data_IF_403473413472
#
_entry.id   IF_403473413472
#
_cell.length_a   1.000
_cell.length_b   1.000
_cell.length_c   1.000
_cell.angle_alpha   90.00
_cell.angle_beta   90.00
_cell.angle_gamma   90.00
#
_symmetry.space_group_name_H-M   'P 1'
#
loop_
_entity.id
_entity.type
_entity.pdbx_description
1 polymer ?
#
# COMPACT_ATOMS: atom_id res chain seq x y z
N UNK A 1 -13.21 37.65 -0.84
CA UNK A 1 -12.24 36.89 -0.61
C UNK A 1 -11.93 36.12 -1.85
N UNK A 2 -10.48 36.35 -2.24
CA UNK A 2 -9.89 35.50 -2.96
C UNK A 2 -9.63 34.18 -3.70
N UNK A 3 -10.10 33.07 -4.74
CA UNK A 3 -10.04 31.94 -4.73
C UNK A 3 -8.82 31.75 -5.89
N UNK A 4 -7.78 31.03 -4.44
CA UNK A 4 -6.33 30.97 -5.24
C UNK A 4 -6.81 29.70 -5.99
N UNK A 5 -6.65 30.01 -7.57
CA UNK A 5 -6.50 28.82 -8.86
C UNK A 5 -5.61 28.28 -8.58
N UNK A 6 -5.37 27.66 -8.23
CA UNK A 6 -4.29 26.31 -8.02
C UNK A 6 -4.36 25.72 -8.89
N UNK A 7 -3.10 26.00 -10.27
CA UNK A 7 -2.73 25.87 -11.59
C UNK A 7 -1.79 25.11 -11.62
N UNK A 8 -2.27 23.57 -11.83
CA UNK A 8 -1.66 22.35 -11.70
C UNK A 8 -0.70 22.47 -12.51
N UNK A 9 0.63 22.35 -13.31
CA UNK A 9 1.28 21.98 -13.82
C UNK A 9 0.79 21.35 -14.96
N UNK A 10 0.87 21.44 -15.98
CA UNK A 10 0.56 21.27 -17.83
C UNK A 10 1.00 19.67 -17.38
N UNK A 11 0.37 18.60 -17.50
CA UNK A 11 1.04 17.06 -17.45
C UNK A 11 2.06 16.84 -19.10
N UNK A 12 3.19 16.18 -18.83
CA UNK A 12 3.95 15.79 -19.79
C UNK A 12 3.55 14.27 -20.13
N UNK A 13 3.81 14.48 -21.30
CA UNK A 13 3.07 13.28 -22.50
C UNK A 13 3.58 11.58 -21.51
N UNK A 14 4.89 11.85 -21.20
CA UNK A 14 5.58 10.43 -20.62
C UNK A 14 4.94 10.07 -19.13
N UNK A 15 4.19 11.51 -18.47
CA UNK A 15 3.32 11.50 -17.54
C UNK A 15 1.62 10.76 -17.33
N UNK A 16 1.34 10.95 -18.70
CA UNK A 16 0.29 10.15 -18.44
C UNK A 16 0.10 8.75 -19.72
N UNK A 17 1.40 8.25 -19.76
CA UNK A 17 1.74 7.22 -20.46
C UNK A 17 1.63 6.22 -18.52
N UNK A 18 1.71 4.75 -18.50
CA UNK A 18 1.63 3.97 -17.83
C UNK A 18 3.44 3.96 -17.28
N UNK A 19 4.09 3.28 -16.75
CA UNK A 19 5.07 3.14 -15.85
C UNK A 19 5.60 2.17 -17.31
N UNK A 20 7.00 2.37 -17.20
CA UNK A 20 7.97 1.34 -17.94
C UNK A 20 7.72 -0.11 -17.46
N UNK A 21 7.53 -1.22 -18.59
CA UNK A 21 6.96 -2.63 -18.12
C UNK A 21 8.36 -3.06 -17.55
N UNK A 22 9.69 -2.65 -17.20
CA UNK A 22 10.46 -3.03 -16.78
C UNK A 22 10.32 -2.82 -14.79
N UNK A 23 9.78 -1.80 -15.09
CA UNK A 23 9.83 -0.93 -13.86
C UNK A 23 8.71 -1.99 -12.86
N UNK A 24 7.42 -1.98 -13.71
CA UNK A 24 6.49 -2.45 -12.65
C UNK A 24 6.87 -3.88 -12.39
N UNK A 25 7.69 -4.69 -13.21
CA UNK A 25 8.17 -6.12 -12.93
C UNK A 25 9.24 -5.91 -11.68
N UNK A 26 10.31 -4.70 -11.50
CA UNK A 26 10.91 -4.78 -10.69
C UNK A 26 10.21 -4.51 -9.27
N UNK A 27 9.04 -3.46 -9.29
CA UNK A 27 8.23 -3.32 -8.11
C UNK A 27 7.60 -4.65 -7.40
N UNK A 28 7.12 -5.52 -8.89
CA UNK A 28 6.60 -6.78 -8.73
C UNK A 28 7.09 -7.80 -7.72
N UNK A 29 8.62 -7.73 -8.42
CA UNK A 29 9.60 -8.47 -7.82
C UNK A 29 9.80 -8.16 -6.31
N UNK A 30 10.04 -7.11 -6.46
CA UNK A 30 10.60 -6.46 -4.94
C UNK A 30 9.09 -6.84 -4.04
N UNK A 31 7.87 -6.63 -4.19
CA UNK A 31 6.69 -7.01 -3.28
C UNK A 31 6.41 -8.54 -3.10
N UNK A 32 6.95 -9.46 -4.03
CA UNK A 32 6.86 -11.14 -4.00
C UNK A 32 7.83 -11.70 -3.13
N UNK A 33 8.94 -10.94 -3.31
CA UNK A 33 10.19 -11.48 -2.57
C UNK A 33 9.45 -11.09 -0.72
N UNK A 34 9.46 -9.70 -0.68
CA UNK A 34 9.63 -9.27 0.76
C UNK A 34 8.01 -10.31 1.26
N UNK A 35 7.29 -10.67 0.70
CA UNK A 35 6.41 -11.38 1.49
C UNK A 35 6.90 -12.74 1.09
N UNK A 36 8.18 -13.47 0.99
CA UNK A 36 8.60 -15.11 0.44
C UNK A 36 9.34 -14.75 1.45
N UNK A 37 9.85 -13.34 1.71
CA UNK A 37 11.29 -13.46 3.12
C UNK A 37 10.05 -13.47 4.47
N UNK A 38 8.85 -12.81 4.41
CA UNK A 38 8.32 -12.99 5.85
C UNK A 38 8.14 -14.54 6.21
N UNK A 39 7.41 -15.06 5.10
CA UNK A 39 6.68 -16.46 5.01
C UNK A 39 8.05 -17.53 5.31
N UNK A 40 9.03 -17.28 5.04
CA UNK A 40 10.06 -17.89 5.26
C UNK A 40 10.65 -17.54 6.60
N UNK A 41 9.98 -16.97 7.58
CA UNK A 41 10.38 -16.43 8.95
C UNK A 41 11.45 -16.06 9.13
N UNK A 42 11.64 -14.89 7.83
CA UNK A 42 13.00 -14.12 7.94
C UNK A 42 12.60 -12.66 8.21
N UNK A 43 10.97 -12.74 8.22
CA UNK A 43 10.85 -10.83 8.26
C UNK A 43 11.39 -10.03 9.61
N UNK A 44 11.35 -9.12 9.10
CA UNK A 44 11.93 -7.94 10.21
C UNK A 44 10.44 -6.80 9.81
N UNK A 45 10.89 -5.71 11.15
CA UNK A 45 10.24 -4.69 11.23
C UNK A 45 10.19 -3.55 9.61
N UNK A 46 10.70 -3.34 8.72
CA UNK A 46 11.24 -3.30 7.38
C UNK A 46 10.34 -3.97 6.35
N UNK A 47 10.42 -5.53 6.29
CA UNK A 47 9.69 -6.24 5.68
C UNK A 47 8.39 -6.24 5.90
N UNK A 48 7.38 -5.48 7.00
CA UNK A 48 6.09 -5.67 7.13
C UNK A 48 5.99 -4.03 6.84
N UNK A 49 6.87 -3.27 6.79
CA UNK A 49 6.88 -1.63 6.21
C UNK A 49 6.44 -1.53 5.17
N UNK A 50 7.48 -2.41 4.38
CA UNK A 50 7.56 -2.75 3.22
C UNK A 50 5.86 -2.88 2.78
N UNK A 51 5.26 -4.26 3.26
CA UNK A 51 4.06 -4.69 2.82
C UNK A 51 3.02 -3.22 2.67
N UNK A 52 2.94 -2.92 3.94
CA UNK A 52 1.63 -1.79 4.34
C UNK A 52 2.21 -0.52 3.31
N UNK A 53 3.54 -0.48 2.90
CA UNK A 53 3.55 1.01 2.24
C UNK A 53 3.10 0.46 0.38
N UNK A 54 2.93 -0.59 0.35
CA UNK A 54 2.01 -1.62 -0.88
C UNK A 54 0.63 -1.54 -0.98
N UNK A 55 0.56 -2.34 0.28
CA UNK A 55 -1.06 -1.82 0.18
C UNK A 55 -1.66 -0.11 0.15
N UNK A 56 -1.36 0.83 1.13
CA UNK A 56 -1.30 1.81 0.96
C UNK A 56 -1.08 2.81 -0.51
N UNK A 57 0.10 2.55 -1.05
CA UNK A 57 0.51 3.21 -2.49
C UNK A 57 -1.13 2.90 -3.47
N UNK A 58 -0.96 1.16 -3.35
CA UNK A 58 -2.40 0.60 -4.00
C UNK A 58 -3.99 1.58 -3.81
N UNK A 59 -3.87 1.47 -2.40
CA UNK A 59 -5.22 2.67 -2.60
C UNK A 59 -5.16 4.02 -2.40
N UNK A 60 -4.00 4.73 -2.20
CA UNK A 60 -3.67 5.87 -2.76
C UNK A 60 -3.82 6.32 -4.17
N UNK A 61 -3.78 5.40 -4.83
CA UNK A 61 -3.92 5.28 -6.62
C UNK A 61 -5.33 4.83 -7.59
N UNK A 62 -6.07 4.28 -6.25
CA UNK A 62 -7.41 3.46 -6.92
C UNK A 62 -8.33 4.47 -5.93
N UNK A 63 -8.06 5.18 -4.96
CA UNK A 63 -8.96 5.89 -4.04
C UNK A 63 -10.18 6.63 -5.00
N UNK A 64 -10.20 7.67 -6.20
CA UNK A 64 -10.85 8.19 -6.48
C UNK A 64 -11.73 7.16 -7.43
N UNK A 65 -11.49 5.81 -7.68
CA UNK A 65 -12.32 4.77 -8.32
C UNK A 65 -12.83 3.76 -7.72
N UNK A 66 -11.98 4.00 -6.34
CA UNK A 66 -12.32 2.67 -5.41
C UNK A 66 -13.55 2.00 -5.65
N UNK A 67 -13.26 0.87 -6.05
CA UNK A 67 -14.51 -0.25 -5.83
C UNK A 67 -15.06 -1.16 -4.81
N UNK A 68 -16.23 -1.48 -4.46
CA UNK A 68 -16.51 -1.90 -2.82
C UNK A 68 -15.42 -3.29 -2.72
N UNK A 69 -15.33 -3.76 -4.17
CA UNK A 69 -14.16 -5.28 -3.60
C UNK A 69 -12.73 -4.65 -3.36
N UNK A 70 -12.18 -4.00 -3.77
CA UNK A 70 -10.88 -3.52 -3.40
C UNK A 70 -11.13 -2.99 -1.94
N UNK A 71 -11.69 -2.21 -1.78
CA UNK A 71 -12.03 -1.43 -0.31
C UNK A 71 -12.14 -2.34 0.43
N UNK A 72 -12.78 -3.43 0.27
CA UNK A 72 -12.96 -4.89 1.16
C UNK A 72 -11.53 -5.79 1.40
N UNK A 73 -11.42 -5.62 0.66
CA UNK A 73 -9.59 -6.55 0.18
C UNK A 73 -8.43 -5.75 1.26
N UNK A 74 -8.85 -4.40 1.14
CA UNK A 74 -7.34 -3.23 1.46
C UNK A 74 -8.06 -3.32 3.35
N UNK A 75 -9.07 -3.72 3.61
CA UNK A 75 -9.27 -3.30 4.83
C UNK A 75 -8.93 -4.80 5.42
N UNK A 76 -9.50 -5.60 4.94
CA UNK A 76 -8.83 -7.63 5.19
C UNK A 76 -7.26 -7.59 5.62
N UNK A 77 -6.61 -7.11 4.34
CA UNK A 77 -5.39 -6.90 4.47
C UNK A 77 -4.67 -5.60 5.97
N UNK A 78 -5.15 -4.85 5.48
CA UNK A 78 -4.70 -4.03 7.07
C UNK A 78 -4.71 -3.97 8.40
N UNK A 79 -5.99 -5.42 8.43
CA UNK A 79 -6.53 -5.50 9.69
C UNK A 79 -5.50 -7.27 10.18
N UNK A 80 -5.22 -7.81 8.77
CA UNK A 80 -4.30 -8.89 9.09
C UNK A 80 -2.91 -9.05 9.41
N UNK A 81 -2.42 -7.55 8.75
CA UNK A 81 -1.06 -6.94 8.88
C UNK A 81 -0.41 -6.03 10.04
N UNK A 82 -2.01 -5.18 11.12
CA UNK A 82 -2.07 -5.09 11.96
C UNK A 82 -2.30 -6.20 13.10
N UNK A 83 -2.33 -7.22 13.17
CA UNK A 83 -2.31 -8.67 13.82
C UNK A 83 -0.67 -9.12 13.84
N UNK A 84 -0.08 -9.43 12.49
CA UNK A 84 0.85 -9.81 12.69
C UNK A 84 1.96 -8.75 13.82
N UNK A 85 1.56 -7.49 13.37
CA UNK A 85 2.68 -6.21 14.29
C UNK A 85 2.21 -6.29 15.62
N UNK A 86 1.32 -6.67 15.54
CA UNK A 86 0.62 -6.93 17.23
C UNK A 86 1.11 -8.11 18.03
N UNK A 87 1.25 -9.12 16.99
CA UNK A 87 2.25 -10.78 17.51
C UNK A 87 3.84 -10.71 17.44
N UNK A 88 4.15 -9.41 16.57
CA UNK A 88 5.62 -9.26 16.68
C UNK A 88 5.66 -8.19 18.09
N UNK A 89 5.16 -7.37 18.01
CA UNK A 89 5.19 -6.78 19.67
C UNK A 89 5.17 -7.38 20.49
N UNK A 90 4.48 -8.73 21.01
CA UNK A 90 4.71 -9.36 22.28
C UNK A 90 5.67 -10.23 21.89
N UNK A 91 6.84 -10.02 21.03
CA UNK A 91 8.11 -11.34 21.10
C UNK A 91 7.82 -12.11 19.95
N UNK A 92 6.81 -12.31 19.15
CA UNK A 92 7.08 -13.41 18.07
C UNK A 92 7.45 -12.79 16.96
N UNK A 93 7.73 -13.86 15.79
CA UNK A 93 8.57 -13.24 14.77
C UNK A 93 7.52 -12.33 13.88
N UNK A 94 8.54 -11.57 13.25
CA UNK A 94 7.85 -10.60 11.97
C UNK A 94 7.26 -12.12 10.75
N UNK A 95 6.53 -12.15 10.94
CA UNK A 95 5.69 -13.35 9.61
C UNK A 95 4.28 -12.81 9.23
N UNK A 96 3.73 -13.07 8.23
CA UNK A 96 2.53 -13.32 7.71
C UNK A 96 1.58 -14.57 7.71
N UNK A 97 0.99 -14.60 8.91
CA UNK A 97 -0.02 -15.79 9.31
C UNK A 97 -0.23 -16.55 8.02
N UNK A 98 -0.86 -17.64 8.38
CA UNK A 98 -1.20 -18.42 7.60
C UNK A 98 -2.39 -18.25 6.54
N UNK A 99 -3.21 -17.69 7.48
CA UNK A 99 -4.62 -17.10 7.53
C UNK A 99 -4.63 -15.74 6.54
N UNK A 100 -3.84 -15.01 6.80
CA UNK A 100 -3.47 -13.68 6.40
C UNK A 100 -2.61 -13.77 5.03
N UNK A 101 -1.90 -14.82 4.66
CA UNK A 101 -1.27 -15.28 3.39
C UNK A 101 -2.07 -15.11 1.92
N UNK A 102 -3.18 -15.59 2.02
CA UNK A 102 -4.12 -15.29 0.66
C UNK A 102 -4.69 -14.06 0.82
N UNK A 103 -4.81 -13.89 1.52
CA UNK A 103 -5.20 -11.96 1.61
C UNK A 103 -4.73 -10.89 0.98
N UNK A 104 -3.07 -10.99 1.86
CA UNK A 104 -1.76 -10.39 1.17
C UNK A 104 -1.33 -10.87 -0.54
N UNK A 105 -1.75 -11.81 -0.49
CA UNK A 105 -1.14 -12.52 -2.51
C UNK A 105 -2.12 -11.95 -2.75
N UNK A 106 -3.49 -11.80 -2.91
CA UNK A 106 -4.57 -11.21 -3.54
C UNK A 106 -4.57 -9.44 -3.76
N UNK A 107 -3.80 -8.76 -2.57
CA UNK A 107 -3.55 -7.38 -2.68
C UNK A 107 -1.98 -7.41 -3.66
N UNK A 108 -1.50 -8.19 -2.96
CA UNK A 108 -0.24 -7.95 -4.10
C UNK A 108 -0.52 -8.16 -5.81
N UNK A 109 -0.98 -9.19 -6.24
CA UNK A 109 -1.51 -9.04 -7.32
C UNK A 109 -2.07 -8.50 -7.55
N UNK A 110 -3.40 -7.49 -6.92
CA UNK A 110 -3.81 -6.56 -7.29
C UNK A 110 -3.10 -5.55 -7.40
N UNK A 111 -2.05 -5.06 -6.81
CA UNK A 111 -1.10 -4.38 -7.23
C UNK A 111 -0.58 -3.84 -7.90
N UNK A 112 0.09 -5.18 -8.50
CA UNK A 112 0.93 -5.45 -9.72
C UNK A 112 -0.18 -4.92 -11.00
N UNK A 113 -1.42 -5.66 -11.16
CA UNK A 113 -2.54 -4.68 -11.90
C UNK A 113 -2.47 -3.61 -11.86
N UNK A 114 -2.70 -2.64 -10.40
CA UNK A 114 -2.85 -1.21 -10.34
C UNK A 114 -1.65 -0.77 -11.14
N UNK A 115 -0.29 -1.08 -10.67
CA UNK A 115 0.51 -0.23 -10.94
C UNK A 115 1.14 -0.38 -12.47
N UNK A 116 0.67 -1.27 -13.07
CA UNK A 116 0.95 -1.89 -14.49
C UNK A 116 0.03 -0.62 -15.30
N UNK A 117 -1.52 -0.76 -15.34
CA UNK A 117 -2.30 -0.30 -15.49
C UNK A 117 -2.23 1.56 -16.02
N UNK A 118 -2.13 2.23 -14.76
CA UNK A 118 -2.28 3.28 -14.31
C UNK A 118 -1.34 4.01 -15.04
N UNK A 119 -1.87 5.67 -15.75
CA UNK A 119 -0.94 6.43 -16.10
C UNK A 119 0.15 7.35 -14.39
N UNK A 120 1.67 6.93 -15.20
CA UNK A 120 2.43 7.32 -13.92
C UNK A 120 2.32 8.59 -13.09
N UNK A 121 1.63 9.48 -13.79
CA UNK A 121 1.24 10.83 -13.00
C UNK A 121 0.36 10.55 -11.69
N UNK A 122 -1.10 9.37 -11.54
CA UNK A 122 -1.52 8.98 -10.81
C UNK A 122 -0.57 7.81 -9.47
N UNK A 123 0.60 7.19 -9.95
CA UNK A 123 1.52 6.86 -8.98
C UNK A 123 2.36 7.56 -8.20
N UNK A 124 3.03 8.71 -9.09
CA UNK A 124 3.50 9.76 -8.56
C UNK A 124 2.98 10.30 -7.63
N UNK A 125 1.22 10.67 -7.58
CA UNK A 125 0.21 11.72 -6.81
C UNK A 125 0.16 10.59 -5.49
N UNK A 126 -0.08 9.22 -5.95
CA UNK A 126 0.41 8.40 -4.92
C UNK A 126 0.87 8.42 -4.24
N UNK A 127 2.24 8.83 -4.37
CA UNK A 127 3.87 8.64 -3.50
C UNK A 127 3.90 9.82 -2.51
N UNK A 128 2.99 10.90 -3.51
CA UNK A 128 3.28 12.11 -2.57
C UNK A 128 2.19 11.86 -1.35
N UNK A 129 1.07 11.15 -1.50
CA UNK A 129 -0.13 11.09 -0.53
C UNK A 129 0.74 10.05 0.63
N UNK A 130 0.87 8.83 0.01
CA UNK A 130 1.79 8.04 0.83
C UNK A 130 3.24 8.90 2.28
N UNK A 131 3.97 9.34 0.77
CA UNK A 131 5.06 10.42 2.16
C UNK A 131 4.26 11.14 2.95
N UNK A 132 2.91 12.13 2.62
CA UNK A 132 2.47 13.01 3.44
C UNK A 132 1.32 12.30 4.84
N UNK A 133 1.12 11.09 4.40
CA UNK A 133 0.85 9.94 5.43
C UNK A 133 1.49 9.49 6.53
N UNK A 134 2.75 8.98 6.04
CA UNK A 134 3.86 8.37 6.98
C UNK A 134 4.29 9.97 7.81
N UNK A 135 3.71 10.96 7.60
CA UNK A 135 4.44 11.81 8.35
C UNK A 135 2.82 12.44 9.52
N UNK A 136 1.78 11.60 9.22
CA UNK A 136 0.72 12.04 9.67
C UNK A 136 0.59 11.21 11.12
N UNK A 137 0.08 11.51 12.24
CA UNK A 137 -0.71 10.71 13.13
C UNK A 137 -1.84 9.85 12.77
N UNK A 138 -2.43 9.80 11.68
CA UNK A 138 -3.57 8.76 11.68
C UNK A 138 -2.90 7.33 11.77
N UNK A 139 -3.43 6.48 11.98
CA UNK A 139 -3.36 5.40 11.88
C UNK A 139 -3.92 4.51 10.66
N UNK A 140 -4.54 4.88 9.53
CA UNK A 140 -4.77 4.33 8.41
C UNK A 140 -5.33 5.86 7.80
N UNK A 141 -5.33 5.29 6.49
CA UNK A 141 -5.58 6.29 5.19
C UNK A 141 -6.94 5.60 4.79
N UNK A 142 -6.94 4.28 5.51
CA UNK A 142 -8.45 3.93 4.72
C UNK A 142 -9.55 3.97 5.06
N UNK A 143 -10.65 4.46 4.90
CA UNK A 143 -12.20 4.97 4.69
C UNK A 143 -12.75 3.41 5.98
N UNK A 144 -13.33 3.65 7.26
CA UNK A 144 -13.80 2.34 8.16
C UNK A 144 -12.65 1.07 8.68
N UNK A 145 -11.65 1.83 8.16
CA UNK A 145 -10.43 1.06 8.71
C UNK A 145 -10.77 1.02 10.86
N UNK A 146 -10.88 -0.18 11.51
CA UNK A 146 -10.72 -0.44 12.81
C UNK A 146 -9.24 -0.23 13.27
N UNK A 147 -8.18 0.08 13.22
CA UNK A 147 -7.46 0.40 13.62
C UNK A 147 -7.28 1.25 15.05
N UNK A 148 -6.95 0.89 15.74
CA UNK A 148 -7.23 1.83 17.09
C UNK A 148 -6.41 2.09 17.48
N UNK A 149 -5.81 3.31 18.43
CA UNK A 149 -4.57 3.41 19.03
C UNK A 149 -3.86 2.78 20.27
N UNK A 150 -3.30 1.37 19.71
CA UNK A 150 -2.95 0.54 20.58
C UNK A 150 -2.02 1.06 21.37
N UNK A 151 -1.85 1.81 22.70
CA UNK A 151 -0.79 2.67 23.25
C UNK A 151 -1.17 3.70 23.80
N UNK A 152 -1.76 4.35 24.67
CA UNK A 152 -1.27 5.49 25.56
C UNK A 152 -0.43 5.12 27.10
#
# INVERSE_FOLDING_TARGET
MARTRNTKRPRSKAELLPLPASLVRDISLENHLTLSTMRAGHGTAETMIALLRVLYLAYFVVEPELSAADHALFLEVEAALQQCIEAAGKGEAWQVSDDALDAVQRMLLRSDAIVGSVPKYRYLDAWDKLNRFAQSPNLSPIPGSKLQEVWA
#
